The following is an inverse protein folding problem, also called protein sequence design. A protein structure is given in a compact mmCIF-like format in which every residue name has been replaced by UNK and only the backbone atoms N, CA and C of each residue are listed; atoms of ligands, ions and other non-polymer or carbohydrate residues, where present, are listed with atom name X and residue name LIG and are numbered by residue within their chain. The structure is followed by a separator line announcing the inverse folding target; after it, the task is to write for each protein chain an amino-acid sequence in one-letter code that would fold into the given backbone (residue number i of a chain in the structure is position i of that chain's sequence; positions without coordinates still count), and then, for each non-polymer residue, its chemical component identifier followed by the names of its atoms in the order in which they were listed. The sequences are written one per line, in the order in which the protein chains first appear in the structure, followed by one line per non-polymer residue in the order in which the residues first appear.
data_IF_427149677009
#
_entry.id   IF_427149677009
#
_cell.length_a   1.000
_cell.length_b   1.000
_cell.length_c   1.000
_cell.angle_alpha   90.00
_cell.angle_beta   90.00
_cell.angle_gamma   90.00
#
_symmetry.space_group_name_H-M   'P 1'
#
loop_
_entity.id
_entity.type
_entity.pdbx_description
1 polymer ?
#
# COMPACT_ATOMS: atom_id res chain seq x y z
N UNK A 1 0.77 15.79 27.19
CA UNK A 1 0.64 14.61 26.14
C UNK A 1 0.46 15.34 24.92
N UNK A 2 1.95 14.54 24.03
CA UNK A 2 1.50 14.95 22.27
C UNK A 2 0.23 14.33 21.69
N UNK A 3 -1.05 15.41 21.36
CA UNK A 3 -1.58 14.41 20.35
C UNK A 3 -1.03 13.40 19.44
N UNK A 4 -0.65 12.72 19.87
CA UNK A 4 -0.20 11.32 18.01
C UNK A 4 -1.29 11.75 17.50
N UNK A 5 -0.47 11.93 16.02
CA UNK A 5 -1.91 11.55 14.92
C UNK A 5 -2.22 10.49 14.64
N UNK A 6 -3.30 9.84 14.32
CA UNK A 6 -3.69 8.87 14.11
C UNK A 6 -2.43 8.20 13.30
N UNK A 7 -2.43 6.95 13.34
CA UNK A 7 -1.48 5.80 12.89
C UNK A 7 -1.82 6.05 11.36
N UNK A 8 -1.12 6.39 10.33
CA UNK A 8 -1.81 6.57 8.91
C UNK A 8 -1.43 5.10 8.66
N UNK A 9 -2.11 4.61 7.46
CA UNK A 9 -2.46 3.71 6.84
C UNK A 9 -1.52 2.74 5.74
N UNK A 10 -1.01 1.39 5.52
CA UNK A 10 -0.38 0.91 4.98
C UNK A 10 -1.21 0.31 3.41
N UNK A 11 -0.49 0.37 2.81
CA UNK A 11 -1.16 -0.24 1.60
C UNK A 11 -0.08 -1.52 1.10
N UNK A 12 -0.90 -2.50 0.67
CA UNK A 12 -0.26 -3.70 0.85
C UNK A 12 -0.71 -4.13 -1.14
N UNK A 13 0.08 -4.56 -2.32
CA UNK A 13 -0.25 -4.73 -3.33
C UNK A 13 0.05 -6.22 -3.03
N UNK A 14 -1.36 -7.14 -3.77
CA UNK A 14 -1.27 -8.35 -3.61
C UNK A 14 -2.41 -9.10 -4.27
N UNK A 15 -2.33 -9.97 -5.44
CA UNK A 15 -3.40 -10.09 -6.10
C UNK A 15 -3.87 -12.12 -5.38
N UNK A 16 -3.22 -12.33 -4.66
CA UNK A 16 -3.07 -13.78 -3.92
C UNK A 16 -4.26 -13.41 -2.50
N UNK A 17 -5.11 -13.89 -2.22
CA UNK A 17 -6.33 -13.86 -1.30
C UNK A 17 -5.14 -14.34 -0.03
N UNK A 18 -4.85 -15.23 -0.20
CA UNK A 18 -3.75 -16.27 1.00
C UNK A 18 -2.80 -15.55 1.08
N UNK A 19 -1.82 -15.06 0.12
CA UNK A 19 -0.98 -14.30 0.26
C UNK A 19 -0.91 -13.35 1.68
N UNK A 20 -1.95 -12.30 0.83
CA UNK A 20 -2.88 -11.26 2.04
C UNK A 20 -2.94 -11.27 3.35
N UNK A 21 -4.17 -12.36 3.24
CA UNK A 21 -4.40 -13.02 4.61
C UNK A 21 -2.98 -13.51 5.64
N UNK A 22 -2.42 -14.00 5.00
CA UNK A 22 -0.88 -13.99 5.57
C UNK A 22 -0.32 -13.01 6.51
N UNK A 23 -0.24 -11.72 5.73
CA UNK A 23 0.27 -10.57 5.80
C UNK A 23 -0.33 -9.90 6.56
N UNK A 24 -2.04 -9.86 6.75
CA UNK A 24 -3.06 -9.69 7.65
C UNK A 24 -2.53 -9.97 9.41
N UNK A 25 -2.39 -11.63 9.26
CA UNK A 25 -2.51 -12.27 10.23
C UNK A 25 -0.62 -11.95 11.04
N UNK A 26 0.62 -11.74 10.16
CA UNK A 26 1.68 -11.00 10.47
C UNK A 26 1.56 -10.07 10.89
N UNK A 27 0.94 -8.64 10.61
CA UNK A 27 1.08 -7.71 11.14
C UNK A 27 -0.01 -7.84 12.31
N UNK A 28 -1.16 -8.44 12.47
CA UNK A 28 -1.71 -8.72 14.03
C UNK A 28 -0.64 -9.29 15.17
N UNK A 29 0.34 -10.05 14.67
CA UNK A 29 0.95 -10.69 15.58
C UNK A 29 2.17 -9.93 16.21
N UNK A 30 2.37 -9.27 15.42
CA UNK A 30 3.50 -7.59 15.27
C UNK A 30 2.88 -6.80 16.16
N UNK A 31 1.46 -6.91 16.20
CA UNK A 31 0.77 -5.56 17.25
C UNK A 31 0.82 -4.54 16.36
N UNK A 32 0.82 -4.53 14.71
CA UNK A 32 1.21 -3.25 14.20
C UNK A 32 -0.21 -2.54 14.13
N UNK A 33 -0.28 -1.27 14.57
CA UNK A 33 -1.60 -0.79 14.68
C UNK A 33 -2.14 0.28 13.87
N UNK A 34 -1.20 0.46 12.38
CA UNK A 34 -1.77 0.60 11.12
C UNK A 34 -3.24 0.12 10.66
N UNK A 35 -3.86 0.70 10.18
CA UNK A 35 -4.95 0.12 8.60
C UNK A 35 -4.00 -0.32 7.76
N UNK A 36 -4.37 -1.73 7.34
CA UNK A 36 -3.90 -2.79 6.42
C UNK A 36 -5.15 -1.97 5.25
N UNK A 37 -4.77 -1.66 3.97
CA UNK A 37 -5.37 -1.29 2.90
C UNK A 37 -5.14 -2.77 1.46
N UNK A 38 -5.83 -3.60 0.53
CA UNK A 38 -5.32 -3.77 -0.25
C UNK A 38 -5.48 -3.51 -1.72
N UNK A 39 -4.45 -3.39 -2.52
CA UNK A 39 -4.59 -3.60 -3.88
C UNK A 39 -4.31 -4.55 -4.25
N UNK A 40 -5.03 -5.39 -5.75
CA UNK A 40 -5.16 -6.74 -6.55
C UNK A 40 -4.16 -6.51 -8.10
N UNK A 41 -3.56 -5.41 -7.75
CA UNK A 41 -2.98 -4.86 -8.97
C UNK A 41 -2.18 -4.02 -8.80
N UNK A 42 -0.63 -3.62 -9.66
CA UNK A 42 -0.28 -2.38 -9.70
C UNK A 42 -1.19 -1.04 -10.33
N UNK A 43 -1.87 -1.04 -10.73
CA UNK A 43 -2.81 0.13 -11.32
C UNK A 43 -4.22 0.19 -10.83
N UNK A 44 -4.16 -0.30 -10.19
CA UNK A 44 -5.16 -0.47 -8.43
C UNK A 44 -4.42 0.48 -7.44
N UNK A 45 -3.45 0.15 -7.28
CA UNK A 45 -2.42 0.73 -6.44
C UNK A 45 -2.21 2.38 -6.70
N UNK A 46 -1.94 2.50 -8.52
CA UNK A 46 -2.09 3.73 -9.03
C UNK A 46 -2.58 4.69 -8.87
N UNK A 47 -4.65 4.05 -9.17
CA UNK A 47 -5.32 4.99 -9.07
C UNK A 47 -5.54 5.20 -7.71
N UNK A 48 -5.41 4.36 -6.58
CA UNK A 48 -5.47 4.97 -5.22
C UNK A 48 -5.22 5.84 -4.78
N UNK A 49 -3.35 5.68 -5.18
CA UNK A 49 -2.72 6.95 -5.08
C UNK A 49 -3.14 8.17 -6.08
N UNK A 50 -3.67 8.29 -6.92
CA UNK A 50 -3.91 9.32 -7.99
C UNK A 50 -5.24 10.07 -6.95
N UNK A 51 -5.55 9.19 -6.85
CA UNK A 51 -7.36 9.25 -6.13
C UNK A 51 -7.09 9.86 -4.57
N UNK A 52 -5.98 10.07 -3.91
CA UNK A 52 -5.57 10.61 -2.50
C UNK A 52 -4.66 11.91 -3.22
N UNK A 53 -4.08 12.00 -4.58
CA UNK A 53 -3.54 13.28 -4.69
C UNK A 53 -4.65 14.29 -5.01
N UNK A 54 -5.76 13.86 -5.80
CA UNK A 54 -7.05 15.03 -6.33
C UNK A 54 -7.76 14.94 -5.23
N UNK A 55 -8.04 14.37 -3.99
CA UNK A 55 -8.65 14.59 -3.32
C UNK A 55 -8.29 14.96 -1.86
N UNK A 56 -6.70 15.36 -1.72
CA UNK A 56 -6.06 15.93 -1.16
C UNK A 56 -6.37 15.20 0.39
N UNK A 57 -6.05 13.57 0.31
CA UNK A 57 -5.87 13.02 1.54
C UNK A 57 -4.44 12.11 1.28
N UNK A 58 -4.40 12.31 2.86
CA UNK A 58 -3.09 11.40 3.13
C UNK A 58 -2.79 9.95 2.39
N UNK A 59 -1.53 10.15 2.01
CA UNK A 59 -0.64 8.97 1.11
C UNK A 59 -0.70 7.86 2.20
N UNK A 60 -0.25 6.43 1.98
CA UNK A 60 -0.26 5.58 2.71
C UNK A 60 1.72 5.58 3.45
N UNK A 61 1.71 5.40 4.75
CA UNK A 61 2.68 5.50 5.31
C UNK A 61 3.50 4.37 4.46
N UNK A 62 3.12 3.50 4.07
CA UNK A 62 4.48 2.30 3.31
C UNK A 62 3.32 1.42 2.40
N UNK A 63 4.18 1.44 1.42
CA UNK A 63 3.70 0.66 0.25
C UNK A 63 4.49 -0.94 0.39
N UNK A 64 3.99 -1.90 0.68
CA UNK A 64 4.04 -2.90 0.43
C UNK A 64 4.02 -4.14 -0.86
N UNK A 65 4.42 -3.82 -1.90
CA UNK A 65 4.36 -4.49 -3.02
C UNK A 65 5.05 -5.71 -3.54
N UNK A 66 4.09 -6.51 -3.84
CA UNK A 66 4.39 -8.05 -4.29
C UNK A 66 5.04 -7.52 -5.78
N UNK A 67 6.09 -8.76 -5.98
CA UNK A 67 6.75 -8.53 -7.39
C UNK A 67 6.75 -10.18 -8.10
N UNK A 68 6.07 -11.05 -7.63
CA UNK A 68 5.83 -12.38 -7.80
C UNK A 68 4.46 -12.43 -8.61
N UNK A 69 4.11 -11.27 -8.64
CA UNK A 69 2.85 -11.39 -9.50
C UNK A 69 3.03 -11.62 -10.70
N UNK A 70 2.15 -12.70 -10.95
CA UNK A 70 1.89 -13.40 -12.40
C UNK A 70 1.75 -12.89 -13.68
N UNK A 71 1.16 -11.61 -13.20
CA UNK A 71 0.36 -10.06 -14.25
C UNK A 71 1.95 -9.22 -14.60
N UNK A 72 2.58 -9.23 -13.97
CA UNK A 72 4.00 -8.61 -13.86
C UNK A 72 3.97 -6.92 -14.08
N UNK A 73 2.71 -6.68 -13.77
CA UNK A 73 2.28 -5.10 -13.09
C UNK A 73 2.83 -4.54 -11.90
N UNK A 74 3.87 -5.05 -10.85
CA UNK A 74 4.21 -4.63 -9.84
C UNK A 74 5.82 -4.06 -10.43
N UNK A 75 6.34 -4.22 -11.01
CA UNK A 75 7.32 -3.60 -11.62
C UNK A 75 7.20 -2.26 -12.44
N UNK A 76 6.32 -2.47 -12.98
CA UNK A 76 5.81 -0.88 -13.73
C UNK A 76 5.14 0.13 -12.69
N UNK A 77 4.09 -0.50 -11.65
CA UNK A 77 3.81 0.00 -10.70
C UNK A 77 4.97 0.78 -9.67
N UNK A 78 5.96 -0.10 -9.81
CA UNK A 78 7.29 0.23 -8.83
C UNK A 78 7.62 1.26 -9.25
N UNK A 79 8.52 1.33 -10.52
CA UNK A 79 9.03 2.30 -11.48
C UNK A 79 7.80 3.34 -11.46
N UNK A 80 6.64 3.50 -11.82
CA UNK A 80 5.58 4.63 -11.50
C UNK A 80 5.45 5.59 -10.71
N UNK A 81 5.63 4.59 -9.07
CA UNK A 81 5.83 5.43 -7.68
C UNK A 81 6.86 6.29 -7.79
N UNK A 82 8.32 5.35 -7.98
CA UNK A 82 9.63 5.94 -8.11
C UNK A 82 9.41 6.99 -8.68
N UNK A 83 9.31 7.30 -9.73
CA UNK A 83 9.34 8.33 -10.66
C UNK A 83 8.63 9.70 -10.14
N UNK A 84 7.52 9.71 -8.99
CA UNK A 84 6.80 10.65 -8.49
C UNK A 84 7.41 10.66 -6.96
N UNK A 85 7.73 12.30 -7.29
CA UNK A 85 8.90 12.77 -5.97
C UNK A 85 7.77 12.68 -4.61
N UNK A 86 6.22 12.73 -5.36
CA UNK A 86 5.65 12.91 -3.37
C UNK A 86 5.60 11.80 -3.30
N UNK A 87 6.01 10.56 -3.96
CA UNK A 87 5.39 9.28 -3.70
C UNK A 87 6.56 8.94 -3.12
N UNK A 88 7.80 8.98 -2.92
CA UNK A 88 8.97 9.03 -2.74
C UNK A 88 8.91 8.78 -1.30
#
# INVERSE_FOLDING_TARGET
MIPTAPPGYLLVVEDSDEDFATVLEAARAAGLPHEIRRATSGDECLRLLGENERAHRANPRLVLLDLNTTQGDGREALRRIRQNERLR
#
